data_IF_504177822839
#
_entry.id   IF_504177822839
#
_cell.length_a   1.000
_cell.length_b   1.000
_cell.length_c   1.000
_cell.angle_alpha   90.00
_cell.angle_beta   90.00
_cell.angle_gamma   90.00
#
_symmetry.space_group_name_H-M   'P 1'
#
loop_
_entity.id
_entity.type
_entity.pdbx_description
1 polymer ?
#
# COMPACT_ATOMS: atom_id res chain seq x y z
N UNK A 1 -23.84 -3.84 -9.10
CA UNK A 1 -22.80 -3.33 -8.40
C UNK A 1 -21.50 -3.05 -9.55
N UNK A 2 -21.79 -1.90 -9.48
CA UNK A 2 -20.99 -1.43 -10.72
C UNK A 2 -19.19 -1.52 -9.54
N UNK A 3 -18.29 -2.12 -9.46
CA UNK A 3 -16.86 -2.47 -9.12
C UNK A 3 -16.36 -1.29 -9.63
N UNK A 4 -15.40 -0.60 -9.17
CA UNK A 4 -14.39 0.10 -9.82
C UNK A 4 -13.87 0.18 -11.37
N UNK A 5 -14.28 -1.32 -11.88
CA UNK A 5 -14.08 -2.10 -12.83
C UNK A 5 -12.67 -2.43 -13.11
N UNK A 6 -12.06 -3.28 -13.99
CA UNK A 6 -11.06 -3.58 -14.36
C UNK A 6 -9.81 -2.91 -15.87
N UNK A 7 -10.21 -1.58 -16.36
CA UNK A 7 -10.09 -1.33 -17.47
C UNK A 7 -8.55 -0.68 -17.16
N UNK A 8 -8.35 -0.50 -16.10
CA UNK A 8 -6.88 0.27 -15.83
C UNK A 8 -5.76 -1.01 -15.52
N UNK A 9 -6.27 -2.42 -15.43
CA UNK A 9 -5.23 -3.37 -15.31
C UNK A 9 -4.27 -3.72 -16.53
N UNK A 10 -2.61 -3.52 -16.78
CA UNK A 10 -2.48 -4.07 -18.01
C UNK A 10 -3.04 -5.48 -17.68
N UNK A 11 -2.24 -5.92 -19.19
CA UNK A 11 -2.18 -7.14 -19.86
C UNK A 11 -1.72 -8.14 -19.04
N UNK A 12 -2.06 -9.21 -19.09
CA UNK A 12 -1.37 -10.43 -18.09
C UNK A 12 -0.01 -10.83 -18.36
N UNK A 13 0.51 -10.90 -20.06
CA UNK A 13 1.67 -10.47 -20.81
C UNK A 13 2.41 -9.80 -20.76
N UNK A 14 2.24 -8.70 -20.29
CA UNK A 14 3.56 -7.35 -19.82
C UNK A 14 4.11 -7.92 -18.69
N UNK A 15 4.39 -8.94 -18.23
CA UNK A 15 5.31 -9.17 -17.30
C UNK A 15 4.60 -8.94 -15.86
N UNK A 16 3.44 -8.64 -15.91
CA UNK A 16 2.84 -8.20 -14.33
C UNK A 16 2.84 -10.00 -13.96
N UNK A 17 3.83 -9.07 -12.33
CA UNK A 17 4.11 -10.42 -11.10
C UNK A 17 3.32 -10.28 -10.55
N UNK A 18 2.70 -9.45 -10.09
CA UNK A 18 1.17 -9.41 -8.89
C UNK A 18 0.17 -8.98 -9.46
N UNK A 19 -1.07 -9.27 -9.64
CA UNK A 19 -2.32 -8.75 -9.53
C UNK A 19 -3.46 -9.12 -8.95
N UNK A 20 -4.15 -8.09 -8.79
CA UNK A 20 -5.36 -8.11 -8.01
C UNK A 20 -6.70 -7.80 -8.37
N UNK A 21 -7.71 -8.76 -8.54
CA UNK A 21 -8.52 -8.45 -9.08
C UNK A 21 -10.32 -8.73 -8.32
N UNK A 22 -11.03 -7.47 -8.45
CA UNK A 22 -11.87 -7.27 -7.75
C UNK A 22 -12.08 -8.05 -5.69
N UNK A 23 -11.06 -7.60 -5.14
CA UNK A 23 -10.52 -8.21 -3.80
C UNK A 23 -11.28 -7.40 -2.93
N UNK A 24 -12.13 -8.15 -2.31
CA UNK A 24 -13.22 -7.93 -1.11
C UNK A 24 -12.50 -8.13 0.14
N UNK A 25 -12.58 -7.68 1.39
CA UNK A 25 -12.07 -8.18 2.09
C UNK A 25 -13.10 -7.27 3.55
N UNK A 26 -13.72 -8.13 4.14
CA UNK A 26 -14.84 -7.72 5.54
C UNK A 26 -14.52 -8.74 6.69
N UNK A 27 -15.14 -7.97 7.34
CA UNK A 27 -14.81 -8.10 9.37
C UNK A 27 -15.96 -8.42 9.58
N UNK A 28 -16.31 -9.36 10.61
CA UNK A 28 -17.98 -9.39 11.25
C UNK A 28 -17.58 -8.63 12.61
N UNK A 29 -18.73 -8.30 12.44
CA UNK A 29 -18.60 -6.88 13.79
C UNK A 29 -20.24 -7.09 14.19
N UNK A 30 -20.30 -7.63 15.66
CA UNK A 30 -21.15 -7.85 16.54
C UNK A 30 -21.98 -9.10 15.48
N UNK A 31 -23.14 -9.21 15.81
CA UNK A 31 -24.28 -9.72 15.02
C UNK A 31 -24.41 -10.06 14.13
N UNK A 32 -24.95 -8.92 12.81
CA UNK A 32 -25.15 -8.32 12.16
C UNK A 32 -24.54 -7.57 10.89
N UNK A 33 -23.40 -6.97 11.22
CA UNK A 33 -22.71 -5.92 10.56
C UNK A 33 -21.41 -6.11 10.76
N UNK A 34 -20.30 -5.83 9.36
CA UNK A 34 -19.58 -6.25 8.60
C UNK A 34 -18.37 -4.58 8.43
N UNK A 35 -17.74 -4.98 8.62
CA UNK A 35 -16.08 -3.99 8.30
C UNK A 35 -16.36 -4.41 6.88
N UNK A 36 -16.47 -3.14 6.28
CA UNK A 36 -15.95 -3.28 4.54
C UNK A 36 -14.94 -2.69 4.49
N UNK A 37 -13.77 -3.16 4.63
CA UNK A 37 -12.40 -2.76 4.97
C UNK A 37 -12.06 -2.87 3.89
N UNK A 38 -12.53 -3.60 2.84
CA UNK A 38 -11.40 -3.15 1.19
C UNK A 38 -12.60 -3.64 0.73
N UNK A 39 -12.75 -2.70 -0.01
CA UNK A 39 -14.28 -3.55 -1.26
C UNK A 39 -14.03 -2.94 -2.74
N UNK A 40 -13.81 -3.97 -3.59
CA UNK A 40 -13.70 -4.14 -5.17
C UNK A 40 -12.54 -3.40 -5.44
N UNK A 41 -11.83 -3.86 -5.19
CA UNK A 41 -10.37 -2.94 -5.37
C UNK A 41 -9.35 -3.70 -6.61
N UNK A 42 -8.84 -3.34 -7.47
CA UNK A 42 -8.29 -4.26 -8.62
C UNK A 42 -6.77 -3.08 -9.07
N UNK A 43 -5.81 -3.54 -8.97
CA UNK A 43 -4.38 -3.11 -8.98
C UNK A 43 -3.81 -4.41 -10.06
N UNK A 44 -2.65 -3.95 -10.42
CA UNK A 44 -1.74 -4.75 -10.85
C UNK A 44 0.23 -4.05 -10.93
N UNK A 45 0.93 -4.86 -10.87
CA UNK A 45 2.76 -4.86 -10.36
C UNK A 45 3.40 -5.39 -11.32
N UNK A 46 4.55 -4.97 -11.87
CA UNK A 46 4.94 -5.16 -13.03
C UNK A 46 6.37 -5.76 -12.53
N UNK A 47 7.44 -6.61 -12.89
CA UNK A 47 8.07 -7.41 -11.93
C UNK A 47 9.38 -5.64 -12.05
N UNK A 48 10.43 -5.85 -10.99
CA UNK A 48 10.53 -4.62 -10.54
C UNK A 48 10.00 -3.31 -10.68
N UNK A 49 8.69 -2.91 -10.43
CA UNK A 49 8.21 -1.96 -10.05
C UNK A 49 7.75 -1.52 -8.65
N UNK A 50 7.62 -0.67 -8.38
CA UNK A 50 7.20 -0.40 -7.16
C UNK A 50 6.00 0.61 -7.44
N UNK A 51 5.27 0.14 -6.49
CA UNK A 51 3.96 0.69 -6.56
C UNK A 51 3.30 0.83 -5.10
N UNK A 52 3.40 2.45 -5.11
CA UNK A 52 2.61 3.04 -3.75
C UNK A 52 0.91 2.62 -3.33
N UNK A 53 0.87 2.65 -2.07
CA UNK A 53 -0.76 2.94 -2.18
C UNK A 53 -0.51 3.72 -0.72
N UNK A 54 -1.39 4.78 -0.72
CA UNK A 54 -1.32 5.95 -0.09
C UNK A 54 -3.04 6.50 0.48
N UNK A 55 -3.19 6.81 1.41
CA UNK A 55 -4.39 7.39 1.52
C UNK A 55 -4.10 7.57 3.47
N UNK A 56 -5.68 7.89 3.91
CA UNK A 56 -6.00 8.86 5.66
C UNK A 56 -5.36 7.04 6.21
N UNK A 57 -5.07 7.24 7.39
CA UNK A 57 -5.06 5.75 8.30
C UNK A 57 -6.72 5.36 8.56
N UNK A 58 -6.82 4.40 8.91
CA UNK A 58 -8.08 3.09 8.74
C UNK A 58 -8.67 2.85 7.13
N UNK A 59 -7.70 3.39 6.16
CA UNK A 59 -8.83 3.40 5.09
C UNK A 59 -9.00 2.16 4.43
N UNK A 60 -8.33 1.08 4.67
CA UNK A 60 -7.64 0.03 4.39
C UNK A 60 -6.44 -0.83 3.58
N UNK A 61 -5.66 0.35 3.48
CA UNK A 61 -4.26 -0.16 2.98
C UNK A 61 -3.38 -1.68 3.65
N UNK A 62 -3.46 -1.32 4.98
CA UNK A 62 -3.44 -2.95 5.65
C UNK A 62 -3.78 -3.77 5.46
N UNK A 63 -4.91 -3.62 5.72
CA UNK A 63 -5.97 -4.89 5.12
C UNK A 63 -5.49 -5.58 3.98
N UNK A 64 -5.39 -4.49 2.44
CA UNK A 64 -5.12 -4.98 1.21
C UNK A 64 -3.66 -5.68 1.45
N UNK A 65 -3.17 -5.17 1.98
CA UNK A 65 -1.32 -5.67 1.87
C UNK A 65 -2.01 -7.43 2.38
N UNK A 66 -1.91 -7.36 4.10
CA UNK A 66 -2.58 -8.53 4.48
C UNK A 66 -3.29 -10.08 3.58
N UNK A 67 -4.38 -8.91 3.20
CA UNK A 67 -5.00 -10.01 2.24
C UNK A 67 -4.23 -10.67 1.10
N UNK A 68 -3.45 -9.57 0.48
CA UNK A 68 -2.33 -10.53 -0.54
C UNK A 68 -1.60 -11.74 -0.54
N UNK A 69 -0.94 -11.78 0.92
CA UNK A 69 -0.62 -12.55 1.71
C UNK A 69 -1.33 -13.67 2.28
N UNK A 70 -2.71 -13.45 1.66
CA UNK A 70 -4.04 -14.31 2.54
C UNK A 70 -3.83 -14.49 4.37
N UNK A 71 -3.72 -13.14 4.78
CA UNK A 71 -3.65 -13.49 6.04
C UNK A 71 -4.46 -11.83 7.00
N UNK A 72 -5.57 -12.02 6.52
CA UNK A 72 -6.52 -12.73 6.26
C UNK A 72 -6.60 -13.65 5.01
N UNK A 73 -7.47 -14.54 4.86
CA UNK A 73 -8.12 -14.65 3.52
C UNK A 73 -9.10 -13.98 2.56
N UNK A 74 -9.05 -13.44 1.60
CA UNK A 74 -10.11 -12.66 0.85
C UNK A 74 -11.63 -12.80 1.26
N UNK A 75 -12.37 -12.15 1.66
CA UNK A 75 -13.83 -12.54 1.55
C UNK A 75 -14.73 -12.89 -0.24
N UNK A 76 -13.80 -12.33 -0.99
CA UNK A 76 -14.30 -12.36 -2.58
C UNK A 76 -12.86 -11.65 -3.39
N UNK A 77 -13.12 -11.75 -4.53
CA UNK A 77 -11.75 -11.54 -5.84
C UNK A 77 -10.30 -12.43 -5.73
N UNK A 78 -9.80 -12.14 -6.66
CA UNK A 78 -8.67 -12.59 -7.23
C UNK A 78 -7.19 -12.06 -6.56
N UNK A 79 -5.84 -12.90 -5.98
CA UNK A 79 -4.99 -12.44 -5.32
C UNK A 79 -3.88 -13.42 -6.61
N UNK A 80 -3.28 -13.17 -7.55
CA UNK A 80 -2.76 -13.64 -8.79
C UNK A 80 -1.05 -13.50 -8.60
N UNK A 81 -0.49 -14.27 -8.46
CA UNK A 81 0.96 -14.22 -8.14
C UNK A 81 1.22 -14.81 -10.00
N UNK A 82 2.19 -14.85 -10.56
CA UNK A 82 2.83 -15.34 -11.75
C UNK A 82 1.61 -16.17 -12.25
N UNK A 83 0.60 -15.93 -12.39
CA UNK A 83 -0.36 -16.73 -13.36
C UNK A 83 -1.32 -17.48 -12.23
N UNK A 84 -0.29 -17.64 -10.98
CA UNK A 84 -1.05 -18.62 -10.26
C UNK A 84 -2.09 -17.80 -9.14
N UNK A 85 -3.18 -18.24 -9.08
CA UNK A 85 -4.12 -17.45 -8.46
C UNK A 85 -4.15 -17.77 -6.32
N UNK A 86 -4.08 -17.28 -5.69
CA UNK A 86 -3.10 -17.44 -4.36
C UNK A 86 -4.19 -17.41 -3.60
N UNK A 87 -6.03 -17.04 -3.87
CA UNK A 87 -6.95 -17.35 -3.17
C UNK A 87 -7.53 -18.65 -3.15
N UNK A 88 -7.08 -19.56 -4.69
CA UNK A 88 -7.46 -20.74 -4.41
C UNK A 88 -6.67 -21.76 -4.16
N UNK A 89 -5.81 -21.66 -3.34
CA UNK A 89 -4.62 -22.27 -2.80
C UNK A 89 -4.92 -23.36 -1.64
N UNK A 90 -4.72 -24.62 -1.76
CA UNK A 90 -4.35 -24.71 -0.25
C UNK A 90 -3.84 -24.53 1.13
N UNK A 91 -3.39 -25.25 1.71
CA UNK A 91 -2.27 -24.72 3.10
C UNK A 91 -1.04 -25.05 2.23
N UNK A 92 -0.97 -26.45 1.68
CA UNK A 92 0.42 -26.55 1.31
C UNK A 92 1.04 -25.43 0.13
N UNK A 93 -0.21 -25.58 -1.09
CA UNK A 93 0.38 -24.20 -2.04
C UNK A 93 0.47 -23.08 -1.77
N UNK A 94 -0.19 -22.87 -0.49
CA UNK A 94 0.18 -21.47 -0.11
C UNK A 94 1.45 -21.48 0.50
N UNK A 95 1.81 -22.40 1.84
CA UNK A 95 2.62 -22.58 2.02
C UNK A 95 4.18 -22.41 0.93
N UNK A 96 3.87 -23.26 -0.20
CA UNK A 96 5.68 -23.53 -1.49
C UNK A 96 5.71 -21.41 -1.43
N UNK A 97 4.32 -20.79 -1.98
CA UNK A 97 4.58 -19.45 -2.93
C UNK A 97 5.09 -18.44 -1.12
N UNK A 98 4.57 -18.53 -0.42
CA UNK A 98 5.59 -17.60 1.07
C UNK A 98 6.56 -17.16 0.91
N UNK A 99 7.72 -17.75 0.62
CA UNK A 99 9.25 -17.60 0.76
C UNK A 99 8.97 -16.51 -0.51
N UNK A 100 8.22 -16.69 -2.13
CA UNK A 100 8.42 -15.36 -2.96
C UNK A 100 8.05 -14.10 -2.46
N UNK A 101 6.77 -14.40 -1.59
CA UNK A 101 6.36 -12.97 -1.23
C UNK A 101 6.08 -12.89 0.04
N UNK A 102 7.28 -11.79 0.54
CA UNK A 102 7.40 -11.42 2.00
C UNK A 102 6.90 -10.22 2.42
N UNK A 103 6.90 -9.87 3.48
CA UNK A 103 6.29 -8.55 4.35
C UNK A 103 6.90 -8.23 5.73
N UNK A 104 6.97 -6.92 5.39
CA UNK A 104 7.52 -5.90 6.34
C UNK A 104 6.72 -4.94 7.08
N UNK A 105 6.51 -5.45 8.32
CA UNK A 105 5.29 -4.65 9.18
C UNK A 105 5.71 -3.63 9.79
N UNK A 106 4.61 -2.94 10.26
CA UNK A 106 4.61 -1.46 10.48
C UNK A 106 5.49 -1.31 11.86
N UNK A 107 5.34 -2.20 12.60
CA UNK A 107 6.14 -2.22 14.37
C UNK A 107 6.56 -3.10 13.69
N UNK A 108 8.15 -2.37 13.49
CA UNK A 108 9.21 -3.59 13.70
C UNK A 108 9.52 -4.39 15.17
N UNK A 109 9.60 -3.44 16.27
CA UNK A 109 9.54 -4.13 17.61
C UNK A 109 8.77 -5.86 17.32
N UNK A 110 7.49 -5.06 17.50
CA UNK A 110 6.13 -6.16 17.70
C UNK A 110 6.10 -7.15 17.11
N UNK A 111 7.21 -7.26 16.06
CA UNK A 111 7.18 -8.43 14.56
C UNK A 111 8.25 -9.12 14.63
N UNK A 112 9.03 -9.05 16.15
CA UNK A 112 10.16 -9.67 16.12
C UNK A 112 9.92 -10.52 17.46
N UNK A 113 10.51 -11.42 17.76
CA UNK A 113 10.42 -12.57 18.32
C UNK A 113 11.51 -11.71 19.56
N UNK A 114 11.09 -11.27 20.77
CA UNK A 114 12.14 -10.48 21.63
C UNK A 114 13.03 -11.88 22.62
N UNK A 115 12.49 -13.14 22.20
CA UNK A 115 13.54 -14.22 23.41
C UNK A 115 14.13 -14.81 22.35
N UNK A 116 14.54 -14.33 21.48
CA UNK A 116 15.36 -14.82 20.07
C UNK A 116 16.27 -13.67 19.69
N UNK A 117 17.45 -14.41 19.91
CA UNK A 117 18.53 -13.56 18.71
C UNK A 117 18.11 -13.21 17.79
N UNK A 118 18.78 -11.98 17.12
CA UNK A 118 18.68 -11.56 16.07
C UNK A 118 19.02 -12.31 14.76
N UNK A 119 20.55 -13.26 15.16
CA UNK A 119 20.77 -14.32 13.96
C UNK A 119 19.35 -15.38 13.88
N UNK A 120 18.90 -16.08 15.21
CA UNK A 120 18.19 -16.95 14.86
C UNK A 120 16.69 -16.31 14.30
N UNK A 121 15.88 -14.94 14.11
CA UNK A 121 15.08 -13.94 13.64
C UNK A 121 15.48 -14.43 12.26
N UNK A 122 16.32 -14.13 11.69
CA UNK A 122 16.87 -13.65 10.25
C UNK A 122 16.59 -15.53 9.92
N UNK A 123 17.28 -16.48 10.74
CA UNK A 123 17.48 -17.59 10.24
C UNK A 123 16.52 -18.87 10.10
N UNK A 124 15.09 -17.75 10.87
CA UNK A 124 14.15 -18.81 11.20
C UNK A 124 13.52 -19.18 9.61
N UNK A 125 13.20 -18.30 8.74
CA UNK A 125 12.81 -18.55 7.18
C UNK A 125 13.64 -19.52 6.73
N UNK A 126 14.73 -19.32 6.66
CA UNK A 126 15.95 -20.15 5.76
C UNK A 126 15.78 -21.67 6.41
N UNK A 127 15.87 -22.00 7.73
CA UNK A 127 14.74 -23.25 8.56
C UNK A 127 13.81 -23.98 8.12
N UNK A 128 13.21 -23.17 7.87
CA UNK A 128 12.20 -24.21 7.01
C UNK A 128 11.50 -24.12 5.70
N UNK A 129 12.35 -23.11 4.91
CA UNK A 129 12.34 -22.88 3.11
C UNK A 129 13.72 -23.71 2.76
N UNK A 130 14.75 -23.51 3.32
CA UNK A 130 16.06 -23.61 2.41
C UNK A 130 16.54 -24.90 2.20
N UNK A 131 16.76 -25.04 0.87
CA UNK A 131 17.59 -26.81 0.81
C UNK A 131 18.88 -26.84 1.52
N UNK A 132 19.67 -25.29 1.47
CA UNK A 132 20.59 -24.87 2.59
C UNK A 132 20.89 -25.32 3.68
N UNK A 133 21.90 -26.15 4.33
CA UNK A 133 22.04 -26.61 5.73
C UNK A 133 23.23 -26.45 6.27
N UNK A 134 23.27 -25.89 7.85
CA UNK A 134 24.67 -25.93 8.25
C UNK A 134 25.76 -24.57 7.64
N UNK A 135 26.61 -24.58 7.47
CA UNK A 135 27.50 -23.79 7.31
C UNK A 135 27.43 -22.60 5.84
N UNK A 136 26.49 -23.04 4.95
CA UNK A 136 26.23 -22.58 3.68
C UNK A 136 25.11 -21.44 4.44
N UNK A 137 24.00 -21.87 5.18
CA UNK A 137 23.08 -21.56 5.72
C UNK A 137 23.16 -20.12 6.78
N UNK A 138 24.31 -20.60 7.38
CA UNK A 138 24.83 -19.56 8.48
C UNK A 138 25.18 -18.67 7.50
N UNK A 139 26.07 -18.87 6.83
CA UNK A 139 27.03 -18.06 5.84
C UNK A 139 25.96 -16.96 5.17
N UNK A 140 24.88 -17.30 4.46
CA UNK A 140 23.47 -16.85 3.89
C UNK A 140 22.98 -15.89 4.48
N UNK A 141 22.53 -16.27 5.89
CA UNK A 141 21.87 -15.47 7.45
C UNK A 141 23.20 -13.88 7.74
N UNK A 142 24.93 -14.39 8.00
CA UNK A 142 25.28 -13.58 8.00
C UNK A 142 25.82 -12.66 6.81
N UNK A 143 25.35 -12.68 5.76
CA UNK A 143 25.89 -12.18 4.82
C UNK A 143 24.42 -11.15 4.45
N UNK A 144 23.25 -11.56 4.68
CA UNK A 144 22.16 -10.70 4.69
C UNK A 144 22.22 -9.79 5.83
N UNK A 145 22.59 -10.05 7.21
CA UNK A 145 22.69 -9.27 8.27
C UNK A 145 23.75 -7.82 8.28
N UNK A 146 24.93 -8.41 7.28
CA UNK A 146 25.68 -7.21 6.71
C UNK A 146 25.45 -6.22 5.48
N UNK A 147 24.26 -6.95 5.02
CA UNK A 147 23.86 -6.47 3.76
C UNK A 147 22.89 -5.03 4.14
N UNK A 148 22.30 -5.71 5.81
CA UNK A 148 21.24 -4.32 6.19
C UNK A 148 22.26 -3.55 6.81
N UNK A 149 23.71 -3.67 7.02
CA UNK A 149 24.88 -2.90 7.27
C UNK A 149 24.33 -3.00 9.40
N UNK A 150 24.02 -4.05 9.92
CA UNK A 150 24.36 -4.74 11.15
C UNK A 150 25.69 -6.01 10.91
N UNK A 151 26.28 -5.67 12.53
CA UNK A 151 27.35 -6.65 12.95
C UNK A 151 26.62 -8.19 13.24
N UNK A 152 27.25 -9.09 12.12
CA UNK A 152 26.38 -10.61 12.27
C UNK A 152 27.42 -11.46 13.62
N UNK A 153 28.42 -11.22 14.11
CA UNK A 153 28.85 -11.23 15.31
C UNK A 153 28.09 -10.99 16.38
N UNK A 154 27.47 -9.46 16.45
CA UNK A 154 26.33 -9.28 17.61
C UNK A 154 25.33 -9.44 17.77
N UNK A 155 24.55 -9.96 16.25
CA UNK A 155 23.44 -10.38 16.00
C UNK A 155 23.34 -11.78 16.49
N UNK A 156 23.86 -12.94 16.52
CA UNK A 156 24.39 -14.20 17.43
C UNK A 156 24.38 -13.95 18.69
N UNK A 157 23.81 -13.05 19.29
CA UNK A 157 24.31 -13.14 20.74
C UNK A 157 23.01 -12.10 21.64
N UNK A 158 22.88 -11.37 20.50
CA UNK A 158 22.33 -9.46 21.19
C UNK A 158 20.87 -10.15 20.49
N UNK A 159 19.28 -9.52 21.25
CA UNK A 159 18.02 -9.59 20.96
C UNK A 159 17.67 -8.26 21.14
N UNK A 160 16.02 -8.57 20.15
CA UNK A 160 15.79 -6.92 19.33
C UNK A 160 15.93 -6.02 20.21
N UNK A 161 15.94 -5.71 21.68
CA UNK A 161 15.13 -4.87 22.57
C UNK A 161 16.40 -4.18 23.30
N UNK A 162 17.79 -5.07 22.67
CA UNK A 162 18.72 -4.66 22.44
C UNK A 162 19.82 -3.42 21.26
N UNK A 163 18.39 -2.96 20.54
CA UNK A 163 18.62 -2.11 18.95
C UNK A 163 17.47 -1.15 19.17
N UNK A 164 18.07 -0.12 18.51
CA UNK A 164 17.42 0.49 18.35
C UNK A 164 16.32 0.41 17.31
N UNK A 165 14.98 1.44 17.22
CA UNK A 165 13.99 1.45 16.07
C UNK A 165 14.67 0.91 15.10
N UNK A 166 15.34 2.01 14.76
CA UNK A 166 15.38 1.46 13.41
C UNK A 166 16.80 0.22 12.58
N UNK A 167 17.29 0.03 13.61
CA UNK A 167 18.01 -1.23 13.67
C UNK A 167 16.99 -2.64 13.69
N UNK A 168 16.16 -2.71 14.64
CA UNK A 168 14.83 -3.30 14.65
C UNK A 168 14.62 -3.77 13.40
N UNK A 169 14.02 -2.10 12.40
CA UNK A 169 13.75 -2.36 11.18
C UNK A 169 14.29 -2.94 10.24
N UNK A 170 15.80 -2.74 10.29
CA UNK A 170 17.01 -3.29 9.50
C UNK A 170 16.65 -5.07 9.21
N UNK A 171 16.56 -5.69 10.83
CA UNK A 171 16.36 -6.86 11.12
C UNK A 171 15.13 -7.58 10.57
N UNK A 172 13.82 -6.56 10.37
CA UNK A 172 13.10 -7.06 9.94
C UNK A 172 13.07 -6.89 7.94
N UNK A 173 13.36 -6.13 7.80
CA UNK A 173 14.26 -6.17 5.94
C UNK A 173 15.09 -7.68 5.98
N UNK A 174 16.24 -7.84 7.03
CA UNK A 174 17.07 -9.34 6.62
C UNK A 174 16.10 -10.47 6.72
N UNK A 175 15.30 -10.25 7.91
CA UNK A 175 14.47 -11.49 7.72
C UNK A 175 13.66 -11.82 6.49
N UNK A 176 13.13 -10.84 6.25
CA UNK A 176 12.54 -10.61 4.63
C UNK A 176 13.15 -11.16 3.35
N UNK A 177 14.43 -10.64 3.07
CA UNK A 177 15.21 -10.82 2.39
C UNK A 177 16.23 -12.11 2.31
N UNK A 178 16.26 -12.75 3.55
CA UNK A 178 17.26 -13.86 3.59
C UNK A 178 16.66 -14.66 2.37
N UNK A 179 15.20 -15.35 2.43
CA UNK A 179 14.35 -16.03 1.45
C UNK A 179 14.86 -15.81 -0.34
N UNK A 180 14.97 -14.61 -0.58
CA UNK A 180 15.18 -14.53 -2.10
C UNK A 180 13.91 -14.28 -2.54
N UNK A 181 13.14 -13.05 -1.89
CA UNK A 181 11.56 -13.10 -2.28
C UNK A 181 11.69 -12.32 -3.64
N UNK A 182 10.83 -11.85 -4.54
CA UNK A 182 10.32 -11.72 -5.77
C UNK A 182 9.20 -10.59 -5.46
N UNK A 183 8.33 -10.64 -4.34
CA UNK A 183 7.67 -9.67 -3.83
C UNK A 183 7.83 -8.98 -2.39
N UNK A 184 8.04 -7.80 -1.84
CA UNK A 184 7.95 -7.22 -0.65
C UNK A 184 7.01 -6.27 -0.61
N UNK A 185 6.01 -6.58 0.30
CA UNK A 185 4.79 -5.74 0.84
C UNK A 185 5.48 -4.88 2.24
N UNK A 186 5.78 -3.71 2.04
CA UNK A 186 6.02 -2.90 2.85
C UNK A 186 4.78 -2.03 3.82
N UNK A 187 4.60 -2.09 4.79
CA UNK A 187 3.40 -1.62 5.52
C UNK A 187 4.03 -0.91 6.16
N UNK A 188 3.66 0.12 5.79
CA UNK A 188 4.47 1.15 6.58
C UNK A 188 5.61 1.37 6.93
N UNK A 189 6.64 0.88 6.89
CA UNK A 189 8.16 0.64 6.89
C UNK A 189 9.11 1.56 7.78
N UNK A 190 8.28 2.97 7.94
CA UNK A 190 9.23 3.94 8.23
C UNK A 190 8.19 5.30 9.37
N UNK A 191 6.93 4.62 9.25
CA UNK A 191 6.30 5.40 10.08
C UNK A 191 6.59 6.01 11.56
N UNK A 192 6.83 4.88 12.34
CA UNK A 192 7.79 5.02 13.79
C UNK A 192 9.18 5.45 13.76
N UNK A 193 9.47 5.97 12.87
CA UNK A 193 10.96 6.48 12.56
C UNK A 193 11.13 7.79 12.35
N UNK A 194 12.11 8.21 13.24
CA UNK A 194 12.22 10.33 12.55
C UNK A 194 13.20 10.08 11.05
N UNK A 195 12.74 11.02 10.91
CA UNK A 195 13.38 11.96 9.54
C UNK A 195 14.29 11.16 9.54
N UNK A 196 15.50 11.24 9.56
CA UNK A 196 17.16 11.11 9.56
C UNK A 196 17.27 9.41 9.83
N UNK A 197 16.61 8.68 9.52
CA UNK A 197 16.53 7.19 10.35
C UNK A 197 15.49 6.63 8.85
N UNK A 198 14.19 7.06 8.94
CA UNK A 198 13.36 7.47 7.50
C UNK A 198 14.19 7.47 5.98
N UNK A 199 15.04 8.08 5.99
CA UNK A 199 15.57 8.59 4.90
C UNK A 199 17.00 7.09 4.72
N UNK A 200 17.21 6.77 5.74
CA UNK A 200 18.40 5.83 5.55
C UNK A 200 17.48 4.45 5.17
N UNK A 201 16.78 4.27 5.94
CA UNK A 201 15.88 2.86 5.72
C UNK A 201 15.47 3.14 4.18
N UNK A 202 14.85 4.11 3.35
CA UNK A 202 14.32 4.39 2.43
C UNK A 202 15.41 3.95 1.50
N UNK A 203 16.43 4.79 1.30
CA UNK A 203 17.68 4.93 0.59
C UNK A 203 17.89 3.12 0.50
N UNK A 204 18.36 2.30 1.73
CA UNK A 204 18.77 1.01 1.89
C UNK A 204 17.26 0.21 0.99
N UNK A 205 16.30 0.32 1.09
CA UNK A 205 15.36 -0.42 0.37
C UNK A 205 15.51 -0.22 -1.18
N UNK A 206 15.71 0.41 -1.68
CA UNK A 206 16.03 1.21 -3.22
C UNK A 206 17.27 0.32 -3.42
N UNK A 207 18.60 0.45 -2.87
CA UNK A 207 19.66 -0.35 -3.07
C UNK A 207 19.38 -1.77 -3.20
N UNK A 208 18.09 -2.03 -2.38
CA UNK A 208 18.18 -3.82 -1.73
C UNK A 208 17.35 -3.91 -3.48
N UNK A 209 16.38 -3.16 -3.74
CA UNK A 209 15.11 -3.33 -4.80
C UNK A 209 16.49 -3.34 -5.70
N UNK A 210 17.42 -2.79 -5.98
CA UNK A 210 17.59 -2.41 -7.42
C UNK A 210 19.06 -3.78 -7.21
N UNK A 211 19.83 -4.35 -6.26
CA UNK A 211 20.92 -5.07 -6.26
C UNK A 211 19.96 -7.15 -6.18
N UNK A 212 18.91 -6.88 -5.52
CA UNK A 212 18.17 -8.26 -5.96
C UNK A 212 16.99 -8.69 -6.70
N UNK A 213 16.89 -7.51 -7.49
CA UNK A 213 15.66 -7.71 -8.55
C UNK A 213 14.44 -7.30 -7.72
N UNK A 214 14.16 -6.69 -6.90
CA UNK A 214 12.63 -7.13 -5.82
C UNK A 214 11.61 -5.66 -6.71
N UNK A 215 10.25 -6.63 -6.63
CA UNK A 215 9.11 -5.93 -6.71
C UNK A 215 8.60 -5.48 -5.43
N UNK A 216 8.20 -4.15 -5.21
CA UNK A 216 7.37 -3.89 -3.87
C UNK A 216 6.19 -3.00 -4.41
N UNK A 217 5.53 -3.20 -3.06
CA UNK A 217 4.12 -2.49 -2.87
C UNK A 217 4.43 -1.92 -1.39
N UNK A 218 4.55 -0.33 -1.96
CA UNK A 218 4.93 0.64 -0.58
C UNK A 218 3.28 1.23 0.13
N UNK A 219 3.13 0.80 1.41
CA UNK A 219 2.11 1.26 1.74
C UNK A 219 2.51 2.13 2.93
N UNK A 220 2.04 3.52 2.47
CA UNK A 220 2.41 4.62 3.37
C UNK A 220 1.24 5.82 3.92
N UNK A 221 0.85 6.68 4.97
CA UNK A 221 -0.08 7.71 5.24
C UNK A 221 0.97 8.86 4.00
N UNK A 222 2.12 8.67 4.41
CA UNK A 222 2.87 9.98 3.97
C UNK A 222 3.55 9.78 2.62
N UNK A 223 2.35 10.62 1.55
CA UNK A 223 2.88 11.23 0.45
C UNK A 223 4.18 11.33 -0.36
N UNK A 224 5.04 11.85 0.43
CA UNK A 224 6.51 12.84 0.46
C UNK A 224 7.18 11.36 0.54
N UNK A 225 7.26 10.83 1.45
CA UNK A 225 7.77 9.25 1.30
C UNK A 225 7.52 8.46 0.03
N UNK A 226 6.28 8.12 -0.34
CA UNK A 226 5.64 7.49 -1.60
C UNK A 226 6.01 8.02 -2.51
N UNK A 227 6.20 9.78 -3.45
CA UNK A 227 6.74 10.09 -4.16
C UNK A 227 7.85 9.65 -4.60
N UNK A 228 8.69 9.52 -3.47
CA UNK A 228 10.46 9.15 -3.70
C UNK A 228 10.23 7.88 -4.07
N UNK A 229 9.93 7.06 -3.74
CA UNK A 229 10.32 5.76 -3.89
C UNK A 229 9.41 5.00 -5.10
N UNK A 230 8.15 5.70 -5.74
CA UNK A 230 7.04 5.12 -6.32
C UNK A 230 7.36 4.76 -7.53
N UNK A 231 7.08 4.10 -8.33
CA UNK A 231 7.33 4.09 -10.04
C UNK A 231 5.80 4.58 -10.25
N UNK A 232 4.77 3.90 -9.76
CA UNK A 232 3.02 4.26 -10.12
C UNK A 232 2.73 4.40 -7.87
N UNK A 233 1.68 5.00 -8.28
CA UNK A 233 0.95 5.34 -6.71
C UNK A 233 -0.73 5.13 -6.83
N UNK A 234 -1.03 4.34 -6.48
CA UNK A 234 -2.62 4.15 -5.64
C UNK A 234 -2.89 5.11 -4.79
N UNK A 235 -4.74 5.36 -4.93
CA UNK A 235 -4.60 7.05 -4.06
C UNK A 235 -6.14 5.95 -3.43
N UNK A 236 -6.10 5.46 -1.96
CA UNK A 236 -7.01 4.65 -1.66
C UNK A 236 -7.45 5.25 -0.29
N UNK A 237 -8.82 5.46 -0.17
CA UNK A 237 -10.29 5.90 0.24
C UNK A 237 -11.18 5.40 0.99
N UNK A 238 -11.39 4.77 2.09
CA UNK A 238 -12.49 4.21 2.69
C UNK A 238 -12.76 2.57 2.26
N UNK A 239 -11.57 1.78 1.67
CA UNK A 239 -11.90 0.56 1.34
C UNK A 239 -11.82 0.73 -0.33
N UNK A 240 -11.88 1.81 -0.60
CA UNK A 240 -11.54 1.48 -2.45
C UNK A 240 -10.37 2.77 -3.21
N UNK A 241 -9.94 2.17 -4.24
CA UNK A 241 -9.34 2.99 -5.15
C UNK A 241 -9.97 4.39 -5.91
N UNK A 242 -9.63 5.83 -5.39
CA UNK A 242 -9.88 7.02 -5.97
C UNK A 242 -9.41 6.97 -7.27
N UNK A 243 -7.66 6.62 -7.60
CA UNK A 243 -6.85 7.42 -8.54
C UNK A 243 -5.49 6.25 -8.62
N UNK A 244 -5.30 6.18 -9.72
CA UNK A 244 -3.93 5.15 -9.77
C UNK A 244 -3.24 5.61 -11.33
N UNK A 245 -2.20 5.52 -11.50
CA UNK A 245 -1.13 5.90 -12.37
C UNK A 245 0.62 6.27 -11.94
N UNK A 246 0.98 6.75 -13.32
CA UNK A 246 2.58 7.36 -13.09
C UNK A 246 2.26 8.25 -11.80
N UNK A 247 3.43 7.56 -10.79
CA UNK A 247 3.94 8.40 -9.83
C UNK A 247 3.95 10.02 -9.99
N UNK A 248 4.59 10.83 -10.71
CA UNK A 248 4.69 12.12 -11.30
C UNK A 248 3.40 12.48 -11.70
N UNK A 249 2.55 11.95 -12.64
CA UNK A 249 1.46 12.71 -12.48
C UNK A 249 0.09 12.62 -11.69
N UNK A 250 0.03 11.80 -10.64
CA UNK A 250 -0.41 11.88 -9.87
C UNK A 250 -0.10 12.91 -8.48
N UNK A 251 1.44 13.40 -8.64
CA UNK A 251 1.98 14.64 -7.61
C UNK A 251 1.57 16.14 -8.40
N UNK A 252 1.72 15.88 -9.92
CA UNK A 252 1.88 17.12 -10.70
C UNK A 252 0.50 17.35 -11.20
N UNK A 253 -0.47 16.30 -11.38
CA UNK A 253 -1.69 16.67 -12.01
C UNK A 253 -2.65 16.00 -11.64
N UNK A 254 -3.17 15.56 -9.94
CA UNK A 254 -4.24 14.80 -9.65
C UNK A 254 -5.51 15.53 -10.06
N UNK A 255 -6.31 14.46 -10.29
CA UNK A 255 -7.82 14.74 -10.90
C UNK A 255 -8.49 14.20 -9.90
N UNK A 256 -8.22 13.46 -8.46
CA UNK A 256 -9.28 13.35 -7.80
C UNK A 256 -9.24 14.51 -6.68
N UNK A 257 -10.78 15.03 -6.63
CA UNK A 257 -10.99 15.70 -5.67
C UNK A 257 -9.96 15.35 -3.96
N UNK A 258 -10.44 14.58 -3.80
CA UNK A 258 -9.81 13.44 -2.20
C UNK A 258 -7.83 13.76 -2.51
N UNK A 259 -7.44 13.27 -3.58
CA UNK A 259 -5.87 13.20 -4.05
C UNK A 259 -5.53 14.78 -4.20
N UNK A 260 -6.20 16.00 -4.44
CA UNK A 260 -5.66 17.26 -4.53
C UNK A 260 -5.72 17.59 -3.06
N UNK A 261 -6.81 17.24 -1.92
CA UNK A 261 -6.63 17.65 -0.53
C UNK A 261 -5.99 17.10 0.49
N UNK A 262 -4.89 15.78 -0.25
CA UNK A 262 -4.11 14.85 0.60
C UNK A 262 -2.55 15.72 0.28
N UNK A 263 -2.83 16.07 -1.26
CA UNK A 263 -1.16 16.51 -1.56
C UNK A 263 -1.41 18.27 -1.12
N UNK A 264 -1.99 18.84 -0.76
CA UNK A 264 -2.64 20.40 -0.47
C UNK A 264 -2.24 20.40 1.24
N UNK A 265 -2.34 19.28 1.64
CA UNK A 265 -1.84 19.16 3.37
C UNK A 265 -0.71 18.89 3.27
N UNK A 266 0.32 18.42 2.13
CA UNK A 266 1.74 18.04 2.44
C UNK A 266 2.08 19.92 2.41
N UNK A 267 2.95 20.19 3.37
CA UNK A 267 3.90 21.37 3.86
C UNK A 267 5.15 21.87 2.63
N UNK A 268 4.89 22.88 2.19
CA UNK A 268 5.14 23.15 1.51
C UNK A 268 6.15 24.39 1.73
N UNK A 269 8.03 24.58 1.82
CA UNK A 269 8.52 25.51 2.59
C UNK A 269 8.43 26.81 1.17
N UNK A 270 8.12 26.49 0.04
CA UNK A 270 8.23 27.35 -1.26
C UNK A 270 7.00 27.64 -1.52
N UNK A 271 5.89 27.29 -0.99
CA UNK A 271 4.20 27.76 -0.90
C UNK A 271 3.62 28.22 -0.01
N UNK A 272 4.09 29.80 0.26
CA UNK A 272 3.83 30.65 1.62
C UNK A 272 2.04 31.36 1.27
N UNK A 273 2.07 30.88 0.36
CA UNK A 273 0.23 31.27 0.16
C UNK A 273 -0.60 30.76 -0.29
N UNK A 274 -0.90 28.89 0.02
CA UNK A 274 -2.14 27.91 -0.05
C UNK A 274 -2.93 28.45 0.76
N UNK A 275 -4.10 29.13 -0.01
CA UNK A 275 -5.35 29.29 0.87
C UNK A 275 -5.83 28.14 1.78
N UNK A 276 -5.75 28.20 3.08
CA UNK A 276 -5.93 27.21 3.83
C UNK A 276 -7.52 26.94 3.97
N UNK A 277 -8.41 27.71 2.97
CA UNK A 277 -9.82 27.19 2.67
C UNK A 277 -9.73 25.58 2.03
N UNK A 278 -8.24 24.78 1.26
CA UNK A 278 -8.36 23.22 0.52
C UNK A 278 -7.90 22.10 1.77
N UNK A 279 -8.08 22.30 3.18
CA UNK A 279 -8.09 21.54 4.18
C UNK A 279 -9.25 20.42 4.04
N UNK A 280 -8.90 19.49 4.06
CA UNK A 280 -9.49 18.05 4.30
C UNK A 280 -10.43 18.31 5.89
N UNK A 281 -11.78 19.00 5.48
CA UNK A 281 -12.44 18.68 6.56
C UNK A 281 -13.31 17.60 7.36
N UNK A 282 -13.79 17.52 7.81
CA UNK A 282 -14.36 15.96 8.53
C UNK A 282 -13.82 14.73 9.20
N UNK A 283 -14.14 13.91 9.91
CA UNK A 283 -13.16 12.50 10.20
C UNK A 283 -13.84 11.74 8.79
N UNK A 284 -13.13 10.41 9.06
CA UNK A 284 -13.27 9.33 7.96
C UNK A 284 -14.73 9.04 8.32
N UNK A 285 -15.08 8.66 7.32
CA UNK A 285 -16.96 7.55 7.37
C UNK A 285 -16.12 6.58 8.24
N UNK A 286 -17.34 5.70 8.62
CA UNK A 286 -17.38 4.57 9.52
C UNK A 286 -17.91 3.70 8.38
N UNK A 287 -16.20 2.22 8.40
CA UNK A 287 -16.41 1.51 7.53
C UNK A 287 -17.56 0.29 7.71
N UNK A 288 -18.02 0.56 9.00
CA UNK A 288 -19.82 -0.25 8.63
C UNK A 288 -20.61 0.09 8.27
N UNK A 289 -20.82 1.03 8.13
CA UNK A 289 -21.99 2.05 7.25
C UNK A 289 -21.11 2.87 6.37
N UNK A 290 -20.19 2.32 4.86
CA UNK A 290 -19.67 3.09 4.17
C UNK A 290 -20.69 4.09 3.34
N UNK A 291 -20.68 5.63 3.00
CA UNK A 291 -21.28 6.25 1.98
C UNK A 291 -21.72 5.57 1.06
N UNK A 292 -23.42 5.42 0.40
CA UNK A 292 -23.66 5.28 -0.90
C UNK A 292 -22.42 6.00 -1.86
N UNK A 293 -22.66 5.31 -3.21
CA UNK A 293 -22.39 5.68 -4.12
C UNK A 293 -20.58 6.22 -4.37
N UNK A 294 -20.44 7.27 -4.74
CA UNK A 294 -18.78 7.49 -4.45
C UNK A 294 -18.85 7.80 -2.91
N UNK A 295 -18.00 7.46 -2.04
CA UNK A 295 -17.18 7.12 -0.88
C UNK A 295 -16.57 8.85 -0.19
N UNK A 296 -16.36 9.21 -1.29
CA UNK A 296 -15.55 10.65 -0.44
C UNK A 296 -16.75 12.14 -0.70
N UNK A 297 -17.96 11.34 -1.02
CA UNK A 297 -19.24 12.86 -1.25
C UNK A 297 -19.26 13.30 -0.30
N UNK A 298 -19.62 12.56 1.28
CA UNK A 298 -19.31 13.46 2.23
C UNK A 298 -18.64 14.28 2.89
N UNK A 299 -17.61 14.30 2.08
CA UNK A 299 -16.52 15.23 2.13
C UNK A 299 -15.70 16.16 1.08
N UNK A 300 -16.25 15.90 -0.19
CA UNK A 300 -15.91 16.29 -1.65
C UNK A 300 -16.89 17.67 -1.63
N UNK A 301 -15.87 18.49 -1.52
CA UNK A 301 -16.37 19.81 -2.19
C UNK A 301 -16.92 20.16 -3.09
N UNK A 302 -17.19 19.41 -4.23
CA UNK A 302 -17.59 19.17 -5.53
C UNK A 302 -18.49 18.03 -5.65
N UNK A 303 -19.22 17.16 -4.66
CA UNK A 303 -20.62 16.33 -4.48
C UNK A 303 -21.13 16.74 -5.22
N UNK A 304 -22.26 15.90 -5.83
CA UNK A 304 -24.02 16.31 -6.64
C UNK A 304 -24.32 14.77 -5.49
N UNK A 305 -26.08 15.18 -6.74
CA UNK A 305 -26.99 13.77 -6.44
C UNK A 305 -25.97 12.64 -6.97
N UNK A 306 -25.60 12.78 -8.23
CA UNK A 306 -24.63 11.85 -9.03
C UNK A 306 -24.26 10.81 -8.31
N UNK A 307 -23.45 11.86 -7.76
CA UNK A 307 -22.16 10.84 -6.44
C UNK A 307 -22.78 9.86 -5.17
N UNK A 308 -24.09 10.71 -5.01
CA UNK A 308 -25.12 9.99 -3.74
C UNK A 308 -25.36 8.51 -4.45
N UNK A 309 -26.06 8.82 -5.70
CA UNK A 309 -27.02 7.82 -6.07
C UNK A 309 -26.01 6.91 -7.02
N UNK A 310 -24.59 6.75 -7.43
CA UNK A 310 -23.78 6.12 -8.31
C UNK A 310 -22.63 6.10 -7.78
N UNK A 311 -22.09 4.56 -7.72
CA UNK A 311 -20.79 4.71 -7.77
C UNK A 311 -19.43 5.26 -8.87
N UNK A 312 -18.36 5.83 -8.75
CA UNK A 312 -17.84 5.99 -10.31
C UNK A 312 -17.12 5.29 -10.65
N UNK A 313 -16.83 4.60 -11.74
CA UNK A 313 -16.02 4.17 -12.61
C UNK A 313 -15.13 4.65 -12.81
N UNK A 314 -13.92 3.61 -12.90
CA UNK A 314 -12.76 3.93 -13.68
C UNK A 314 -12.35 4.66 -14.80
N UNK A 315 -11.87 5.92 -15.05
CA UNK A 315 -11.74 6.17 -16.48
C UNK A 315 -10.29 6.96 -16.69
N UNK A 316 -9.72 6.54 -17.61
CA UNK A 316 -9.01 7.18 -17.96
C UNK A 316 -8.12 8.27 -18.57
N UNK A 317 -7.19 9.14 -17.76
CA UNK A 317 -7.47 10.91 -18.48
C UNK A 317 -6.49 10.84 -19.21
N UNK A 318 -6.60 11.40 -20.22
CA UNK A 318 -5.94 11.51 -21.72
C UNK A 318 -5.21 10.51 -21.81
N UNK A 319 -4.47 9.65 -22.42
CA UNK A 319 -3.16 8.63 -23.04
C UNK A 319 -2.58 8.15 -22.13
N UNK A 320 -2.25 8.79 -21.01
CA UNK A 320 -1.28 8.40 -19.91
C UNK A 320 -1.59 7.27 -18.97
N UNK A 321 -0.72 6.51 -18.49
CA UNK A 321 -1.21 5.65 -17.53
C UNK A 321 -1.97 6.35 -16.23
N UNK A 322 -3.07 6.81 -16.38
CA UNK A 322 -3.87 7.62 -15.22
C UNK A 322 -4.99 7.42 -15.17
N UNK A 323 -5.17 7.25 -13.96
CA UNK A 323 -7.00 6.28 -14.03
C UNK A 323 -7.64 6.88 -12.63
N UNK A 324 -8.79 7.75 -12.96
CA UNK A 324 -9.28 8.02 -11.90
C UNK A 324 -10.83 7.42 -11.52
N UNK A 325 -11.77 7.42 -10.28
CA UNK A 325 -12.71 6.57 -10.05
C UNK A 325 -13.51 8.07 -9.49
N UNK A 326 -14.00 9.23 -10.64
CA UNK A 326 -14.67 10.27 -10.54
C UNK A 326 -15.57 10.66 -10.92
N UNK A 327 -16.50 11.24 -11.19
CA UNK A 327 -17.60 11.95 -11.66
C UNK A 327 -17.06 12.78 -12.35
N UNK A 328 -16.49 13.62 -11.62
CA UNK A 328 -16.41 14.98 -11.69
C UNK A 328 -14.78 15.32 -11.79
N UNK A 329 -13.63 14.71 -12.39
CA UNK A 329 -12.35 14.99 -12.24
C UNK A 329 -11.70 16.30 -12.41
N UNK A 330 -10.82 16.40 -11.83
CA UNK A 330 -9.84 17.93 -12.24
C UNK A 330 -9.67 17.81 -13.28
N UNK A 331 -9.67 18.61 -14.17
CA UNK A 331 -8.72 18.39 -15.89
C UNK A 331 -8.42 19.73 -16.54
N UNK A 332 -7.36 20.15 -16.13
CA UNK A 332 -6.63 21.54 -16.61
C UNK A 332 -7.38 22.30 -17.57
N UNK A 333 -7.68 21.37 -18.98
CA UNK A 333 -7.66 21.88 -19.89
C UNK A 333 -9.24 21.55 -20.86
N UNK A 334 -10.09 21.52 -19.86
CA UNK A 334 -11.53 21.64 -20.02
C UNK A 334 -12.02 22.76 -19.38
N UNK A 335 -12.50 23.81 -20.11
CA UNK A 335 -13.55 24.83 -19.63
C UNK A 335 -14.36 23.97 -19.00
N UNK A 336 -14.29 24.55 -17.41
CA UNK A 336 -15.89 23.80 -16.48
C UNK A 336 -16.66 24.65 -16.93
N UNK A 337 -17.66 23.87 -17.75
CA UNK A 337 -19.27 24.18 -17.89
C UNK A 337 -19.73 24.12 -16.67
N UNK A 338 -20.19 25.39 -16.17
CA UNK A 338 -20.58 26.02 -15.11
C UNK A 338 -20.16 25.89 -13.93
N UNK A 339 -19.33 26.46 -13.51
CA UNK A 339 -19.38 27.38 -11.51
C UNK A 339 -20.48 27.58 -11.23
N UNK A 340 -21.83 26.82 -11.14
CA UNK A 340 -22.84 27.04 -10.31
C UNK A 340 -22.31 26.22 -9.15
N UNK A 341 -22.26 27.26 -8.23
CA UNK A 341 -22.15 26.73 -6.62
C UNK A 341 -23.39 26.20 -6.19
N UNK A 342 -22.88 24.95 -6.26
CA UNK A 342 -24.13 23.84 -5.40
C UNK A 342 -23.50 24.18 -4.38
N UNK A 343 -24.46 24.95 -3.09
CA UNK A 343 -24.24 24.36 -2.01
C UNK A 343 -24.39 23.33 -1.55
N UNK A 344 -23.04 23.16 -0.60
CA UNK A 344 -22.73 21.86 -0.39
C UNK A 344 -22.89 21.92 1.52
N UNK A 345 -22.90 21.44 2.75
CA UNK A 345 -23.97 20.43 1.93
C UNK A 345 -25.08 20.67 1.65
N UNK A 346 -26.37 19.53 0.83
CA UNK A 346 -27.73 19.69 1.29
C UNK A 346 -28.46 20.32 2.23
N UNK A 347 -28.92 21.44 2.93
CA UNK A 347 -29.94 21.58 3.34
C UNK A 347 -30.67 20.48 3.88
N UNK A 348 -29.82 19.63 5.12
CA UNK A 348 -30.47 19.05 6.24
C UNK A 348 -29.75 17.86 6.76
N UNK A 349 -28.34 17.68 6.25
CA UNK A 349 -27.58 16.57 6.97
C UNK A 349 -26.62 16.95 7.55
N UNK A 350 -26.89 17.78 8.89
CA UNK A 350 -25.67 17.26 10.03
C UNK A 350 -25.61 16.54 10.77
#
# INVERSE_FOLDING_TARGET
>A
MAGSGNNHLRESTDGTLLRIENLVVEFPSGRRNKVHAVSDISFDILEGETLGIVGESGCGKSTTAKAIIQLPKPTSGKVEYQGTNLSELDKEGMRQQRPSIQMIYQDPISSLNPRRTVFNIVNEGTRVWSTEHGAAQEKKVEEMIQAVGLDPKEAKTRRPHEYSGGQCQRISVARALVLDPKVIICDEPVSSLDVSVQARILNMLQDMKEEYGLTLLFISHDLSVVKNVSDRVAVMYLGKICEIGDGDLIYEKPTHPYTRLLLAAIPDPKNKHKDITDILEGELPSPLNPPSGCRFRTRCPRATEKCAAEEPEFRQIGSDDHWVACHFPHIEDEELVSDKEIPWPPDGQK
#
